data_IF_080063591527
#
_entry.id   IF_080063591527
#
_cell.length_a   1.000
_cell.length_b   1.000
_cell.length_c   1.000
_cell.angle_alpha   90.00
_cell.angle_beta   90.00
_cell.angle_gamma   90.00
#
_symmetry.space_group_name_H-M   'P 1'
#
loop_
_entity.id
_entity.type
_entity.pdbx_description
1 polymer ?
#
# COMPACT_ATOMS: atom_id res chain seq x y z
N UNK A 1 18.13 21.23 53.46
CA UNK A 1 17.53 21.42 54.31
C UNK A 1 16.53 20.20 55.01
N UNK A 2 17.11 19.98 56.34
CA UNK A 2 16.75 18.61 56.79
C UNK A 2 15.25 18.91 57.38
N UNK A 3 14.30 18.03 56.89
CA UNK A 3 13.69 17.88 58.07
C UNK A 3 13.01 16.25 58.02
N UNK A 4 12.95 15.57 59.33
CA UNK A 4 12.29 13.95 59.33
C UNK A 4 11.25 14.15 60.10
N UNK A 5 10.41 13.36 59.84
CA UNK A 5 9.75 12.70 60.32
C UNK A 5 9.04 11.56 59.39
N UNK A 6 8.86 10.24 59.52
CA UNK A 6 8.40 9.65 60.62
C UNK A 6 7.15 8.67 60.65
N UNK A 7 7.33 7.61 60.32
CA UNK A 7 5.84 6.90 60.62
C UNK A 7 4.80 6.19 59.25
N UNK A 8 4.83 5.18 59.12
CA UNK A 8 4.07 4.19 57.81
C UNK A 8 2.50 4.17 58.01
N UNK A 9 2.12 4.17 57.32
CA UNK A 9 0.87 2.97 56.75
C UNK A 9 0.39 2.65 55.80
N UNK A 10 0.17 1.31 55.30
CA UNK A 10 -0.88 0.71 54.89
C UNK A 10 -1.76 1.69 53.44
N UNK A 11 -1.71 0.99 52.22
CA UNK A 11 -3.21 1.16 50.68
C UNK A 11 -4.23 1.19 50.93
N UNK A 12 -4.98 2.59 51.00
CA UNK A 12 -6.72 2.07 50.35
C UNK A 12 -6.89 2.99 49.65
N UNK A 13 -7.09 2.62 48.13
CA UNK A 13 -7.23 3.86 46.81
C UNK A 13 -8.80 3.08 45.98
N UNK A 14 -9.87 3.24 46.71
CA UNK A 14 -10.95 3.00 46.08
C UNK A 14 -11.37 4.13 45.78
N UNK A 15 -12.26 4.73 44.43
CA UNK A 15 -13.08 5.09 43.56
C UNK A 15 -13.22 5.00 41.88
N UNK A 16 -14.52 4.90 42.13
CA UNK A 16 -15.14 4.79 41.03
C UNK A 16 -14.99 6.01 40.17
N UNK A 17 -14.82 5.66 38.90
CA UNK A 17 -16.03 6.82 37.59
C UNK A 17 -16.34 6.02 36.44
N UNK A 18 -17.54 6.34 36.12
CA UNK A 18 -18.59 6.29 35.00
C UNK A 18 -18.06 6.87 34.00
N UNK A 19 -17.93 5.93 32.94
CA UNK A 19 -18.34 6.56 31.51
C UNK A 19 -18.94 5.38 30.99
N UNK A 20 -20.00 5.51 29.71
CA UNK A 20 -21.19 4.69 29.42
C UNK A 20 -21.39 5.45 28.24
N UNK A 21 -20.76 4.32 27.06
CA UNK A 21 -20.91 4.41 25.31
C UNK A 21 -19.88 5.31 24.89
N UNK A 22 -19.06 4.64 23.60
CA UNK A 22 -19.63 3.97 22.50
C UNK A 22 -18.65 3.00 21.74
N UNK A 23 -19.40 2.23 21.40
CA UNK A 23 -18.54 0.78 20.12
C UNK A 23 -17.44 0.96 19.91
N UNK A 24 -16.70 -0.39 20.29
CA UNK A 24 -16.17 -0.70 18.66
C UNK A 24 -14.28 -1.06 19.11
N UNK A 25 -13.47 -1.05 19.96
CA UNK A 25 -12.32 -1.89 19.92
C UNK A 25 -11.63 -2.22 20.62
N UNK A 26 -12.09 -3.72 20.18
CA UNK A 26 -11.26 -5.08 20.56
C UNK A 26 -9.90 -5.00 20.79
N UNK A 27 -9.69 -5.22 21.91
CA UNK A 27 -8.56 -4.96 22.84
C UNK A 27 -7.43 -6.39 22.01
N UNK A 28 -6.54 -5.87 21.21
CA UNK A 28 -5.37 -6.18 20.64
C UNK A 28 -4.61 -6.05 22.11
N UNK A 29 -4.37 -6.74 22.94
CA UNK A 29 -3.64 -6.83 23.89
C UNK A 29 -3.17 -8.50 24.55
N UNK A 30 -2.78 -8.91 23.52
CA UNK A 30 -2.12 -10.35 23.87
C UNK A 30 -1.11 -10.49 23.65
N UNK A 31 0.36 -9.85 23.82
CA UNK A 31 1.57 -10.14 23.66
C UNK A 31 1.88 -11.03 24.98
N UNK A 32 1.18 -12.12 25.42
CA UNK A 32 1.32 -13.27 26.35
C UNK A 32 2.38 -13.85 25.76
N UNK A 33 3.32 -14.10 26.57
CA UNK A 33 4.25 -15.56 26.35
C UNK A 33 3.50 -16.73 26.54
N UNK A 34 3.45 -17.23 24.76
CA UNK A 34 3.03 -18.67 24.66
C UNK A 34 3.48 -19.98 25.65
N UNK A 35 2.73 -19.74 26.93
CA UNK A 35 2.59 -20.77 27.87
C UNK A 35 2.34 -21.92 27.66
N UNK A 36 3.89 -22.94 27.54
CA UNK A 36 4.07 -24.29 27.41
C UNK A 36 2.77 -24.82 28.22
N UNK A 37 1.47 -25.47 27.92
CA UNK A 37 0.78 -26.20 29.12
C UNK A 37 1.42 -27.77 28.85
N UNK A 38 1.42 -28.50 30.36
CA UNK A 38 1.70 -29.26 30.98
C UNK A 38 0.21 -30.04 30.96
N UNK A 39 -0.08 -31.82 30.92
CA UNK A 39 -1.43 -31.94 30.63
C UNK A 39 -1.89 -32.63 32.34
N UNK A 40 -0.55 -32.41 33.16
CA UNK A 40 -0.49 -32.95 34.63
C UNK A 40 -0.28 -34.61 34.41
N UNK A 41 -0.03 -35.04 33.10
CA UNK A 41 0.20 -36.51 33.75
C UNK A 41 1.54 -37.14 34.25
N UNK A 42 1.48 -38.08 35.05
CA UNK A 42 2.55 -38.59 35.45
C UNK A 42 3.53 -38.91 35.02
N UNK A 43 4.84 -37.99 35.37
CA UNK A 43 6.12 -37.81 34.82
C UNK A 43 6.80 -39.27 34.67
N UNK A 44 6.55 -40.11 33.59
CA UNK A 44 7.97 -41.08 34.09
C UNK A 44 9.42 -40.66 34.26
N UNK A 45 9.90 -40.86 35.27
CA UNK A 45 11.32 -40.31 35.72
C UNK A 45 12.40 -40.57 34.49
N UNK A 46 12.05 -41.32 33.47
CA UNK A 46 13.02 -41.93 32.89
C UNK A 46 13.44 -41.07 31.69
N UNK A 47 12.68 -40.06 31.46
CA UNK A 47 12.34 -39.29 30.08
C UNK A 47 11.78 -38.21 30.35
N UNK A 48 12.10 -37.14 30.31
CA UNK A 48 11.62 -35.63 30.17
C UNK A 48 11.26 -34.74 29.19
N UNK A 49 10.44 -34.06 28.50
CA UNK A 49 11.01 -33.13 27.83
C UNK A 49 11.60 -31.79 28.52
N UNK A 50 12.67 -31.80 27.83
CA UNK A 50 13.66 -30.41 29.05
C UNK A 50 12.52 -29.18 28.39
N UNK A 51 12.52 -29.04 26.71
CA UNK A 51 12.54 -27.75 26.25
C UNK A 51 11.95 -28.28 24.96
N UNK A 52 10.73 -27.23 24.53
CA UNK A 52 10.16 -27.44 23.39
C UNK A 52 10.47 -25.92 22.38
N UNK A 53 10.98 -25.70 21.61
CA UNK A 53 11.15 -24.52 20.51
C UNK A 53 10.33 -24.97 19.16
N UNK A 54 9.43 -23.74 18.58
CA UNK A 54 9.10 -23.87 16.94
C UNK A 54 9.54 -22.71 16.46
N UNK A 55 9.66 -22.82 15.46
CA UNK A 55 10.46 -21.88 14.37
C UNK A 55 9.95 -21.84 12.96
N UNK A 56 9.29 -20.87 12.10
CA UNK A 56 9.02 -19.67 12.96
C UNK A 56 7.61 -19.84 13.39
N UNK A 57 7.09 -18.67 14.22
CA UNK A 57 5.88 -18.73 15.18
C UNK A 57 4.91 -18.13 13.93
N UNK A 58 4.53 -17.85 13.19
CA UNK A 58 3.98 -17.69 12.09
C UNK A 58 4.75 -18.31 10.85
N UNK A 59 4.01 -19.37 9.79
CA UNK A 59 4.66 -19.50 8.66
C UNK A 59 3.40 -19.69 6.92
N UNK A 60 4.17 -18.98 6.30
CA UNK A 60 3.84 -19.52 4.93
C UNK A 60 4.25 -21.08 4.49
N UNK A 61 3.33 -21.85 4.26
CA UNK A 61 3.49 -23.30 3.62
C UNK A 61 4.65 -22.94 1.67
N UNK A 62 4.06 -21.78 1.16
CA UNK A 62 4.74 -21.15 0.30
C UNK A 62 6.26 -20.45 0.18
N UNK A 63 6.76 -19.95 1.73
CA UNK A 63 7.98 -18.97 2.13
C UNK A 63 8.63 -20.49 2.87
N UNK A 64 8.31 -21.38 3.57
CA UNK A 64 8.91 -22.29 4.93
C UNK A 64 8.06 -22.70 5.42
N UNK A 65 8.70 -24.41 5.42
CA UNK A 65 8.11 -24.95 6.72
C UNK A 65 8.22 -24.80 8.10
N UNK A 66 7.81 -25.05 9.12
CA UNK A 66 7.60 -25.13 10.57
C UNK A 66 8.47 -25.97 11.05
N UNK A 67 9.95 -25.93 11.75
CA UNK A 67 10.40 -26.65 12.64
C UNK A 67 10.13 -26.76 13.98
N UNK A 68 9.75 -28.18 14.02
CA UNK A 68 10.14 -28.16 15.93
C UNK A 68 11.28 -28.43 16.58
N UNK A 69 11.68 -28.36 17.57
CA UNK A 69 13.08 -28.87 17.88
C UNK A 69 13.20 -29.12 19.54
N UNK A 70 12.90 -30.35 19.38
CA UNK A 70 12.47 -31.01 21.13
C UNK A 70 13.86 -31.61 21.52
N UNK A 71 13.93 -31.10 23.17
CA UNK A 71 14.77 -31.53 24.06
C UNK A 71 14.47 -32.67 24.85
N UNK A 72 15.48 -33.81 25.23
CA UNK A 72 14.64 -34.59 26.49
C UNK A 72 16.30 -34.86 27.59
N UNK A 73 15.48 -35.24 28.46
CA UNK A 73 16.98 -35.42 29.55
C UNK A 73 16.37 -37.18 29.61
N UNK A 74 17.71 -37.67 29.45
CA UNK A 74 17.11 -39.27 29.84
C UNK A 74 17.84 -39.58 31.01
N UNK A 75 17.12 -40.32 32.03
CA UNK A 75 17.84 -40.68 33.26
C UNK A 75 18.15 -41.90 32.94
N UNK A 76 19.74 -42.03 32.89
CA UNK A 76 20.57 -43.48 33.02
C UNK A 76 20.18 -44.19 34.50
N UNK A 77 19.38 -45.48 34.08
CA UNK A 77 18.58 -45.78 35.13
C UNK A 77 18.72 -47.26 34.94
N UNK A 78 18.24 -48.54 35.75
CA UNK A 78 18.66 -50.06 35.51
C UNK A 78 18.27 -50.37 34.36
N UNK A 79 17.23 -49.63 33.71
CA UNK A 79 16.71 -50.00 32.21
C UNK A 79 17.72 -49.68 30.79
N UNK A 80 18.30 -48.92 30.87
CA UNK A 80 19.50 -48.14 29.76
C UNK A 80 20.87 -49.04 29.92
N UNK A 81 20.73 -50.38 31.07
CA UNK A 81 22.15 -50.90 31.38
C UNK A 81 22.44 -51.56 30.03
N UNK A 82 23.38 -52.02 29.82
CA UNK A 82 24.24 -52.66 28.48
C UNK A 82 24.74 -53.28 29.79
N UNK A 83 24.25 -54.69 30.29
CA UNK A 83 25.14 -55.77 30.72
C UNK A 83 26.51 -56.46 29.33
N UNK A 84 27.72 -56.60 29.52
CA UNK A 84 28.19 -57.89 29.06
C UNK A 84 28.01 -58.96 28.66
N UNK A 85 26.95 -59.63 29.18
CA UNK A 85 26.48 -60.74 29.39
C UNK A 85 24.97 -61.19 28.40
N UNK A 86 24.68 -59.74 28.35
CA UNK A 86 23.17 -59.79 27.40
C UNK A 86 22.92 -59.63 26.24
N UNK A 87 22.25 -59.96 25.12
CA UNK A 87 22.09 -59.41 23.80
C UNK A 87 22.15 -58.03 23.70
N UNK A 88 22.67 -57.47 23.00
CA UNK A 88 23.00 -55.92 22.51
C UNK A 88 21.53 -55.21 22.46
N UNK A 89 21.34 -54.59 23.44
CA UNK A 89 19.85 -54.41 23.24
C UNK A 89 19.72 -52.22 22.59
N UNK A 90 19.61 -52.28 21.59
CA UNK A 90 19.44 -50.63 21.22
C UNK A 90 18.16 -49.95 21.96
N UNK A 91 18.70 -48.55 21.86
CA UNK A 91 17.53 -48.00 22.83
C UNK A 91 17.05 -46.54 21.51
N UNK A 92 15.56 -46.29 21.86
CA UNK A 92 15.61 -45.09 20.75
C UNK A 92 14.34 -44.35 21.74
N UNK A 93 14.85 -43.16 21.31
CA UNK A 93 13.48 -41.93 21.18
C UNK A 93 12.80 -41.86 20.32
N UNK A 94 11.60 -42.14 20.68
CA UNK A 94 10.41 -41.82 19.66
C UNK A 94 9.62 -40.73 19.49
N UNK A 95 9.82 -39.50 19.54
CA UNK A 95 9.33 -38.24 18.94
C UNK A 95 7.49 -38.50 18.51
N UNK A 96 6.83 -37.78 18.88
CA UNK A 96 5.79 -37.99 18.49
C UNK A 96 5.02 -36.30 18.34
N UNK A 97 4.59 -36.04 16.88
CA UNK A 97 4.25 -34.82 16.96
C UNK A 97 2.42 -34.60 16.39
N UNK A 98 1.28 -34.32 17.60
CA UNK A 98 0.23 -34.22 16.75
C UNK A 98 -0.68 -33.01 16.27
N UNK A 99 -0.73 -33.05 15.40
CA UNK A 99 -0.99 -31.40 15.01
C UNK A 99 -2.58 -31.21 14.26
N UNK A 100 -3.27 -30.50 15.53
CA UNK A 100 -4.99 -30.31 15.15
C UNK A 100 -5.14 -28.90 15.09
N UNK A 101 -6.60 -28.89 14.94
CA UNK A 101 -7.50 -27.49 14.54
C UNK A 101 -7.58 -26.98 16.23
N UNK A 102 -7.39 -25.87 16.56
CA UNK A 102 -7.75 -24.92 18.00
C UNK A 102 -8.96 -25.56 18.02
N UNK A 103 -10.48 -25.22 17.06
CA UNK A 103 -11.83 -25.38 17.57
C UNK A 103 -11.89 -27.11 17.69
N UNK A 104 -10.90 -27.88 17.11
CA UNK A 104 -11.81 -29.80 17.21
C UNK A 104 -10.37 -30.00 17.97
N UNK A 105 -10.46 -30.11 19.21
CA UNK A 105 -9.50 -30.64 19.88
C UNK A 105 -9.58 -31.92 19.95
N UNK A 106 -9.05 -32.83 19.36
CA UNK A 106 -8.85 -34.29 19.40
C UNK A 106 -8.46 -35.08 18.41
N UNK A 107 -9.17 -34.48 17.00
CA UNK A 107 -8.78 -35.12 15.93
C UNK A 107 -7.62 -34.52 15.27
N UNK A 108 -6.17 -34.90 15.17
CA UNK A 108 -5.15 -35.44 14.26
C UNK A 108 -5.44 -34.86 12.87
N UNK A 109 -4.37 -33.55 12.75
CA UNK A 109 -4.84 -33.74 11.07
C UNK A 109 -3.25 -33.77 10.63
N UNK A 110 -2.55 -33.89 11.17
CA UNK A 110 -0.73 -34.20 11.01
C UNK A 110 -0.26 -34.83 12.23
N UNK A 111 0.21 -36.35 12.14
CA UNK A 111 1.44 -36.53 12.54
C UNK A 111 2.74 -36.77 12.31
N UNK A 112 3.54 -36.32 12.73
CA UNK A 112 4.53 -36.29 12.16
C UNK A 112 5.57 -37.25 13.12
N UNK A 113 6.06 -38.31 13.39
CA UNK A 113 7.04 -39.43 13.61
C UNK A 113 8.27 -39.36 13.67
N UNK A 114 9.35 -38.84 14.62
CA UNK A 114 11.33 -39.06 14.18
C UNK A 114 11.50 -39.77 15.36
N UNK A 115 12.40 -40.65 14.57
CA UNK A 115 13.20 -41.60 16.16
C UNK A 115 14.70 -41.30 15.68
N UNK A 116 15.42 -41.55 17.38
CA UNK A 116 16.63 -41.58 17.47
C UNK A 116 17.55 -42.71 18.14
N UNK A 117 18.56 -43.78 17.77
CA UNK A 117 18.95 -44.33 18.41
C UNK A 117 19.75 -43.70 19.47
N UNK A 118 20.15 -44.01 20.37
CA UNK A 118 20.75 -43.52 21.68
C UNK A 118 21.72 -44.63 21.68
N UNK A 119 23.20 -43.57 22.09
CA UNK A 119 24.16 -44.66 22.28
C UNK A 119 24.52 -44.54 23.26
N UNK A 120 24.16 -45.56 24.25
CA UNK A 120 24.00 -45.27 25.88
C UNK A 120 25.27 -45.03 26.74
N UNK A 121 24.80 -44.15 27.77
CA UNK A 121 25.98 -43.29 28.33
C UNK A 121 26.76 -44.37 28.95
N UNK A 122 28.02 -44.33 29.57
CA UNK A 122 28.24 -45.00 30.71
C UNK A 122 27.94 -44.40 32.05
N UNK A 123 27.64 -45.63 33.00
CA UNK A 123 26.80 -44.98 34.17
C UNK A 123 26.72 -44.26 35.06
N UNK A 124 25.66 -43.97 35.38
CA UNK A 124 25.42 -43.21 36.50
C UNK A 124 25.18 -41.79 36.40
N UNK A 125 24.81 -41.29 34.94
CA UNK A 125 24.57 -39.79 34.55
C UNK A 125 23.48 -39.66 33.56
N UNK A 126 22.61 -38.57 33.72
CA UNK A 126 21.60 -38.00 32.69
C UNK A 126 22.05 -37.20 31.66
N UNK A 127 21.70 -37.91 30.59
CA UNK A 127 22.05 -37.32 29.30
C UNK A 127 21.20 -36.46 28.61
N UNK A 128 21.15 -35.48 27.70
CA UNK A 128 20.11 -35.13 26.46
C UNK A 128 20.09 -35.46 24.96
N UNK A 129 19.16 -35.42 24.18
CA UNK A 129 19.02 -35.61 23.17
C UNK A 129 18.13 -34.09 22.15
N UNK A 130 18.65 -34.39 21.39
CA UNK A 130 17.41 -33.19 20.14
C UNK A 130 17.23 -33.58 19.24
N UNK A 131 15.87 -33.96 18.71
CA UNK A 131 14.80 -34.31 17.47
C UNK A 131 14.46 -32.90 17.13
N UNK A 132 14.66 -32.77 16.05
CA UNK A 132 14.22 -31.97 14.77
C UNK A 132 12.84 -32.21 14.53
N UNK A 133 12.05 -31.66 14.06
CA UNK A 133 10.50 -32.36 13.40
C UNK A 133 10.19 -31.16 12.10
N UNK A 134 9.94 -31.23 10.86
CA UNK A 134 9.02 -30.30 9.83
C UNK A 134 7.77 -30.62 10.32
N UNK A 135 7.00 -29.43 9.72
CA UNK A 135 5.93 -29.69 9.22
C UNK A 135 5.81 -28.57 8.05
N UNK A 136 4.96 -29.00 7.28
CA UNK A 136 4.52 -27.93 5.66
C UNK A 136 3.40 -27.26 5.42
N UNK A 137 2.74 -27.60 6.59
CA UNK A 137 1.35 -26.72 6.19
C UNK A 137 -0.09 -28.17 6.29
N UNK A 138 0.37 -28.84 5.89
CA UNK A 138 -0.24 -30.12 4.93
C UNK A 138 -0.72 -31.28 6.13
N UNK A 139 -2.24 -31.60 5.95
CA UNK A 139 -2.53 -32.98 6.79
C UNK A 139 -1.77 -34.21 6.27
N UNK A 140 -2.23 -35.75 6.81
CA UNK A 140 -1.38 -36.22 6.55
C UNK A 140 -2.03 -36.86 4.74
N UNK A 141 -3.26 -36.81 4.64
CA UNK A 141 -3.43 -36.80 2.95
C UNK A 141 -2.38 -36.05 2.11
N UNK A 142 -2.00 -35.05 2.28
CA UNK A 142 -0.83 -34.35 1.51
C UNK A 142 -2.06 -32.90 1.41
N UNK A 143 -2.91 -32.65 1.94
CA UNK A 143 -3.66 -31.46 1.25
C UNK A 143 -3.38 -30.28 2.53
N UNK A 144 -3.06 -28.92 1.82
CA UNK A 144 -2.69 -27.83 2.36
C UNK A 144 -3.76 -27.55 3.36
N UNK A 145 -3.58 -27.11 4.66
CA UNK A 145 -4.59 -26.80 5.73
C UNK A 145 -5.14 -24.86 5.60
N UNK A 146 -6.30 -24.74 5.67
CA UNK A 146 -6.54 -23.48 5.74
C UNK A 146 -6.02 -22.82 6.83
N UNK A 147 -5.87 -21.17 6.92
CA UNK A 147 -5.28 -20.16 7.26
C UNK A 147 -6.29 -20.54 9.13
N UNK A 148 -5.42 -20.07 9.90
CA UNK A 148 -5.89 -19.90 11.38
C UNK A 148 -4.72 -20.73 12.02
N UNK A 149 -4.88 -20.63 13.37
CA UNK A 149 -4.15 -21.23 14.74
C UNK A 149 -4.53 -22.77 14.70
N UNK A 150 -3.24 -23.82 14.94
CA UNK A 150 -3.02 -25.05 15.01
C UNK A 150 -2.65 -25.49 16.44
N UNK A 151 -3.02 -26.15 17.36
CA UNK A 151 -2.04 -26.97 17.86
C UNK A 151 -1.23 -27.86 17.76
N UNK A 152 -0.12 -27.92 18.29
CA UNK A 152 0.91 -29.16 18.17
C UNK A 152 0.42 -29.82 19.73
N UNK A 153 0.55 -31.09 19.50
CA UNK A 153 1.06 -31.72 20.98
C UNK A 153 1.87 -32.94 20.97
N UNK A 154 3.70 -32.52 21.25
CA UNK A 154 4.59 -33.31 21.33
C UNK A 154 4.24 -34.61 22.62
N UNK A 155 5.10 -35.64 22.55
CA UNK A 155 5.55 -36.22 23.14
C UNK A 155 6.60 -37.45 22.88
N UNK A 156 7.40 -38.62 23.42
CA UNK A 156 7.88 -38.90 22.90
C UNK A 156 8.21 -40.32 24.03
N UNK A 157 8.07 -41.84 23.24
CA UNK A 157 8.64 -42.76 24.30
C UNK A 157 9.87 -42.82 24.10
N UNK A 158 10.60 -43.51 25.22
CA UNK A 158 11.44 -44.41 25.18
C UNK A 158 12.09 -45.58 25.16
N UNK A 159 12.11 -46.48 23.97
CA UNK A 159 11.99 -47.72 23.67
C UNK A 159 13.20 -48.57 23.49
N UNK A 160 13.31 -49.62 23.90
CA UNK A 160 14.29 -50.46 24.21
C UNK A 160 13.91 -52.13 23.11
N UNK A 161 14.61 -52.54 22.22
CA UNK A 161 14.66 -53.62 21.25
C UNK A 161 15.58 -54.52 21.48
N UNK A 162 15.13 -55.76 21.49
CA UNK A 162 16.50 -56.88 21.86
C UNK A 162 16.66 -57.09 20.38
N UNK A 163 18.31 -56.85 20.05
CA UNK A 163 18.77 -57.49 18.41
C UNK A 163 18.60 -59.34 18.63
N UNK A 164 18.12 -59.39 17.66
CA UNK A 164 18.14 -61.08 17.09
C UNK A 164 19.37 -61.22 16.21
N UNK A 165 19.87 -62.31 16.96
CA UNK A 165 21.25 -62.98 16.22
C UNK A 165 20.80 -64.09 15.66
N UNK A 166 21.17 -64.27 14.43
CA UNK A 166 22.00 -65.49 13.65
C UNK A 166 20.50 -67.10 13.71
N UNK A 167 19.83 -66.99 12.45
CA UNK A 167 19.88 -68.57 11.77
C UNK A 167 21.17 -68.80 11.74
N UNK A 168 21.45 -70.09 12.18
CA UNK A 168 22.98 -71.40 11.99
C UNK A 168 21.43 -72.12 11.55
N UNK A 169 21.93 -72.65 10.22
CA UNK A 169 21.34 -73.91 9.97
C UNK A 169 22.49 -75.11 9.96
N UNK A 170 22.75 -75.40 10.60
CA UNK A 170 23.65 -76.39 10.59
C UNK A 170 22.60 -77.51 9.76
N UNK A 171 23.13 -78.58 9.14
CA UNK A 171 23.04 -79.27 8.28
C UNK A 171 22.53 -80.44 8.76
N UNK A 172 21.37 -81.42 9.26
CA UNK A 172 21.57 -82.67 8.73
C UNK A 172 20.54 -83.41 8.45
N UNK A 173 20.62 -84.63 7.44
CA UNK A 173 20.71 -85.99 6.63
C UNK A 173 19.86 -86.72 7.39
N UNK A 174 18.81 -87.43 6.63
CA UNK A 174 18.01 -88.92 7.82
C UNK A 174 16.59 -88.47 7.81
N UNK A 175 15.94 -88.64 6.81
CA UNK A 175 14.77 -89.57 7.22
C UNK A 175 15.49 -90.73 7.75
N UNK A 176 14.07 -91.44 8.53
CA UNK A 176 13.20 -92.60 9.23
C UNK A 176 11.86 -92.04 10.05
N UNK A 177 11.49 -93.01 9.95
CA UNK A 177 10.03 -93.22 10.79
C UNK A 177 10.34 -94.14 11.38
N UNK A 178 10.13 -93.93 12.53
CA UNK A 178 8.92 -94.91 13.86
C UNK A 178 9.01 -94.98 14.93
N UNK A 179 7.52 -94.82 15.53
CA UNK A 179 6.58 -95.28 16.60
C UNK A 179 7.71 -95.38 18.44
N UNK A 180 6.42 -94.96 18.90
CA UNK A 180 5.48 -95.42 19.89
C UNK A 180 6.82 -95.55 21.21
N UNK A 181 6.65 -94.80 22.45
CA UNK A 181 5.83 -95.03 23.68
C UNK A 181 6.19 -94.25 24.70
N UNK A 182 5.16 -94.14 25.38
CA UNK A 182 5.05 -93.66 26.77
C UNK A 182 4.89 -91.60 27.31
N UNK A 183 3.78 -91.70 27.70
CA UNK A 183 3.98 -90.83 29.06
C UNK A 183 4.44 -89.68 29.42
N UNK A 184 4.07 -88.97 29.19
CA UNK A 184 4.00 -87.68 30.67
C UNK A 184 3.08 -85.98 30.15
N UNK A 185 2.36 -86.07 31.72
CA UNK A 185 1.55 -84.60 31.85
C UNK A 185 2.56 -83.26 31.73
N UNK A 186 2.55 -82.49 30.41
CA UNK A 186 3.04 -81.02 31.04
C UNK A 186 2.23 -79.97 30.63
N UNK A 187 1.65 -79.00 31.03
CA UNK A 187 1.39 -78.02 30.71
C UNK A 187 2.42 -77.09 30.04
N UNK A 188 1.91 -76.30 29.06
CA UNK A 188 2.81 -75.15 28.24
C UNK A 188 1.57 -74.20 27.90
N UNK A 189 1.52 -72.95 28.40
CA UNK A 189 2.58 -72.27 28.45
C UNK A 189 2.79 -71.37 26.89
N UNK A 190 2.05 -69.94 26.38
CA UNK A 190 2.38 -69.24 25.91
C UNK A 190 3.59 -68.90 25.37
N UNK A 191 4.73 -68.90 24.95
CA UNK A 191 5.59 -67.44 24.15
C UNK A 191 5.57 -67.51 23.14
N UNK A 192 4.48 -66.54 22.51
CA UNK A 192 5.00 -64.90 21.67
C UNK A 192 5.59 -63.91 22.65
N UNK A 193 6.87 -63.68 23.09
CA UNK A 193 7.24 -62.85 23.83
C UNK A 193 7.24 -61.61 23.06
N UNK A 194 6.77 -61.02 22.36
CA UNK A 194 7.23 -59.35 21.85
C UNK A 194 8.71 -59.01 22.25
N UNK A 195 9.22 -58.30 20.85
CA UNK A 195 10.41 -57.87 21.07
C UNK A 195 10.76 -56.47 21.19
N UNK A 196 9.81 -55.54 21.44
CA UNK A 196 9.95 -54.23 21.66
C UNK A 196 9.25 -53.95 22.77
N UNK A 197 9.94 -52.90 23.97
CA UNK A 197 9.37 -52.49 25.00
C UNK A 197 9.20 -51.34 25.11
N UNK A 198 7.87 -50.36 25.79
CA UNK A 198 8.17 -48.97 25.93
C UNK A 198 8.72 -48.96 27.49
N UNK A 199 9.79 -47.95 27.79
CA UNK A 199 10.37 -48.28 28.89
C UNK A 199 10.62 -46.93 30.00
N UNK A 200 9.81 -45.70 29.05
CA UNK A 200 9.36 -44.79 29.65
C UNK A 200 8.46 -43.69 28.68
N UNK A 201 7.64 -42.61 29.55
CA UNK A 201 6.83 -41.82 28.53
C UNK A 201 6.85 -40.32 28.71
N UNK A 202 7.09 -39.60 28.06
CA UNK A 202 7.21 -38.06 28.84
C UNK A 202 5.62 -37.54 28.75
N UNK A 203 4.93 -36.83 29.72
CA UNK A 203 4.10 -35.97 29.66
C UNK A 203 4.21 -35.36 28.38
N UNK A 204 2.73 -34.89 27.64
CA UNK A 204 2.61 -34.02 26.25
C UNK A 204 3.00 -32.57 26.80
N UNK A 205 3.54 -31.84 25.57
CA UNK A 205 3.93 -30.55 25.78
C UNK A 205 2.66 -30.31 24.71
N UNK A 206 1.67 -28.89 24.53
CA UNK A 206 1.38 -28.54 23.90
C UNK A 206 1.65 -27.06 23.19
N UNK A 207 1.94 -26.34 22.67
CA UNK A 207 1.94 -24.69 22.17
C UNK A 207 1.06 -24.87 20.36
N UNK A 208 0.46 -23.24 20.44
CA UNK A 208 0.41 -23.13 18.89
C UNK A 208 1.11 -22.86 17.87
N UNK A 209 0.85 -22.83 16.61
CA UNK A 209 1.20 -22.78 15.79
C UNK A 209 0.18 -21.47 14.34
N UNK A 210 0.81 -20.25 14.08
CA UNK A 210 -0.29 -19.69 13.29
C UNK A 210 0.33 -19.97 11.47
N UNK A 211 -1.05 -20.89 10.60
CA UNK A 211 -0.08 -20.96 9.84
C UNK A 211 -1.34 -20.25 8.64
N UNK A 212 -0.53 -19.64 7.97
CA UNK A 212 -0.97 -18.59 6.85
C UNK A 212 -0.43 -18.26 5.63
N UNK A 213 -0.87 -18.43 4.68
CA UNK A 213 -1.06 -18.68 3.15
C UNK A 213 -1.15 -17.38 2.47
N UNK A 214 -2.14 -16.40 2.76
CA UNK A 214 -2.87 -15.12 2.43
C UNK A 214 -1.86 -13.99 2.43
N UNK A 215 -1.18 -13.30 1.12
CA UNK A 215 -0.67 -12.34 1.21
C UNK A 215 -1.70 -11.04 2.08
N UNK A 216 -0.99 -10.15 2.31
CA UNK A 216 -1.71 -9.10 2.53
C UNK A 216 -2.19 -8.15 1.18
N UNK A 217 -3.14 -7.54 1.78
CA UNK A 217 -4.14 -6.21 0.88
C UNK A 217 -3.65 -5.68 1.06
N UNK A 218 -2.90 -4.84 0.19
CA UNK A 218 -2.78 -3.50 -0.19
C UNK A 218 -4.06 -2.38 -0.85
N UNK A 219 -4.09 -1.25 -0.42
CA UNK A 219 -5.28 -0.30 -1.44
C UNK A 219 -4.19 0.83 -0.84
N UNK A 220 -4.16 1.93 -2.22
CA UNK A 220 -3.03 3.50 -1.78
C UNK A 220 -4.12 4.36 -2.51
N UNK A 221 -3.29 5.57 -2.60
CA UNK A 221 -4.72 6.80 -2.38
C UNK A 221 -3.04 7.71 -3.12
N UNK A 222 -3.45 8.29 -4.41
CA UNK A 222 -4.47 8.53 -5.47
C UNK A 222 -4.71 7.46 -6.02
N UNK A 223 -6.11 6.72 -6.03
CA UNK A 223 -6.42 5.94 -7.13
C UNK A 223 -5.94 5.41 -8.57
N UNK A 224 -5.66 4.23 -9.12
CA UNK A 224 -5.54 4.14 -10.56
C UNK A 224 -5.59 4.66 -11.26
N UNK A 225 -5.71 5.49 -12.56
CA UNK A 225 -5.79 6.68 -13.10
C UNK A 225 -6.57 7.64 -12.77
N UNK A 226 -6.09 7.72 -11.42
CA UNK A 226 -6.52 9.15 -10.89
C UNK A 226 -6.30 10.71 -11.22
N UNK A 227 -6.80 11.28 -12.09
CA UNK A 227 -6.27 12.95 -11.97
C UNK A 227 -5.91 13.88 -10.68
N UNK A 228 -4.90 13.91 -10.62
CA UNK A 228 -4.63 14.85 -9.51
C UNK A 228 -4.61 16.08 -9.51
N UNK A 229 -5.30 16.95 -9.17
CA UNK A 229 -5.24 18.77 -9.33
C UNK A 229 -4.06 19.54 -8.82
N UNK A 230 -3.33 18.60 -7.50
CA UNK A 230 -2.37 18.93 -6.79
C UNK A 230 -0.76 18.52 -6.88
N UNK A 231 0.07 19.52 -7.31
CA UNK A 231 1.20 19.23 -7.87
C UNK A 231 1.92 18.56 -6.89
N UNK A 232 1.72 18.57 -5.07
CA UNK A 232 2.41 18.16 -4.37
C UNK A 232 0.90 17.60 -3.54
N UNK A 233 0.82 16.16 -4.06
CA UNK A 233 -0.20 15.29 -3.10
C UNK A 233 0.28 14.34 -2.47
N UNK A 234 -0.62 14.09 -1.40
CA UNK A 234 -0.47 13.39 -0.24
C UNK A 234 -0.68 11.75 -0.96
N UNK A 235 0.45 11.07 -0.99
CA UNK A 235 0.32 9.19 -0.90
C UNK A 235 -0.04 8.55 0.17
N UNK A 236 -1.21 7.84 0.19
CA UNK A 236 -1.69 7.03 1.42
C UNK A 236 -1.53 5.58 1.13
N UNK A 237 -1.30 4.96 1.88
CA UNK A 237 -1.16 3.07 1.21
C UNK A 237 -2.02 2.76 2.81
N UNK A 238 -3.01 1.81 2.47
CA UNK A 238 -3.63 1.22 3.43
C UNK A 238 -3.12 -0.07 3.43
N UNK A 239 -3.20 -1.10 4.45
CA UNK A 239 -2.72 -2.39 4.23
C UNK A 239 -3.56 -3.27 5.94
N UNK A 240 -3.58 -4.28 5.70
CA UNK A 240 -4.14 -5.15 6.28
C UNK A 240 -3.86 -6.71 5.64
N UNK A 241 -3.66 -8.01 7.52
CA UNK A 241 -3.58 -9.25 7.25
C UNK A 241 -4.72 -9.62 8.53
N UNK A 242 -5.26 -10.82 7.89
CA UNK A 242 -6.02 -11.30 8.86
C UNK A 242 -6.12 -12.44 10.05
N UNK A 243 -4.98 -12.93 9.05
CA UNK A 243 -3.65 -14.26 10.14
C UNK A 243 -2.80 -14.07 11.05
N UNK A 244 -1.83 -13.48 10.09
CA UNK A 244 -0.48 -13.56 10.47
C UNK A 244 -0.15 -11.92 11.26
N UNK A 245 -1.19 -11.31 10.86
CA UNK A 245 -0.75 -9.79 10.73
C UNK A 245 0.20 -8.77 10.02
N UNK A 246 0.22 -7.55 9.83
CA UNK A 246 1.52 -6.67 9.21
C UNK A 246 2.61 -7.00 10.03
N UNK A 247 3.75 -7.46 9.35
CA UNK A 247 5.02 -6.80 9.28
C UNK A 247 5.67 -5.64 9.16
N UNK A 248 5.59 -4.41 9.18
CA UNK A 248 5.54 -2.89 8.59
C UNK A 248 6.96 -2.60 8.97
N UNK A 249 7.81 -3.53 9.26
CA UNK A 249 9.28 -3.35 8.85
C UNK A 249 9.79 -3.47 7.85
N UNK A 250 9.08 -4.26 6.64
CA UNK A 250 8.96 -4.98 4.98
C UNK A 250 8.43 -3.76 4.23
N UNK A 251 8.21 -2.92 5.03
CA UNK A 251 7.19 -1.87 3.98
C UNK A 251 8.07 -1.29 3.38
N UNK A 252 7.78 -0.69 2.32
CA UNK A 252 8.59 -0.79 1.12
C UNK A 252 7.60 0.67 -0.09
N UNK A 253 7.53 1.72 0.12
CA UNK A 253 6.82 2.86 -0.94
C UNK A 253 7.94 3.35 -1.64
N UNK A 254 7.96 3.40 -3.56
CA UNK A 254 8.60 4.52 -4.30
C UNK A 254 7.10 5.21 -5.02
N UNK A 255 7.61 6.34 -5.54
CA UNK A 255 6.93 7.29 -6.43
C UNK A 255 8.13 7.25 -7.52
N UNK A 256 8.14 7.30 -8.81
CA UNK A 256 8.97 7.34 -9.97
C UNK A 256 10.19 6.78 -9.79
N UNK A 257 10.20 5.63 -9.09
CA UNK A 257 11.50 4.76 -9.20
C UNK A 257 12.11 5.46 -7.81
N UNK A 258 11.73 6.31 -6.94
CA UNK A 258 12.50 6.79 -6.22
C UNK A 258 11.99 6.23 -5.01
N UNK A 259 13.11 5.64 -3.67
CA UNK A 259 12.02 5.15 -2.74
C UNK A 259 12.03 6.25 -1.42
N UNK A 260 10.96 6.48 -1.14
CA UNK A 260 10.47 7.05 -0.15
C UNK A 260 9.79 6.96 0.84
N UNK A 261 9.87 5.21 1.37
CA UNK A 261 9.99 4.78 3.04
C UNK A 261 10.51 5.24 3.90
N UNK A 262 12.42 5.94 3.81
CA UNK A 262 12.53 6.52 5.03
C UNK A 262 11.74 7.70 5.15
N UNK A 263 11.20 8.32 4.09
CA UNK A 263 10.76 10.19 4.81
C UNK A 263 8.88 9.71 5.17
N UNK A 264 8.38 8.18 5.06
CA UNK A 264 6.84 8.06 5.01
C UNK A 264 6.79 8.39 6.48
N UNK A 265 5.41 8.30 6.69
CA UNK A 265 4.76 7.67 8.23
C UNK A 265 4.40 6.33 8.05
N UNK A 266 5.15 5.72 8.72
CA UNK A 266 4.38 4.22 8.54
C UNK A 266 3.76 3.93 9.96
N UNK A 267 2.81 3.20 10.10
CA UNK A 267 1.91 2.90 11.70
C UNK A 267 1.26 1.44 11.23
N UNK A 268 0.52 1.03 12.20
CA UNK A 268 0.02 -0.75 11.91
C UNK A 268 -0.87 -1.02 11.10
N UNK A 269 -1.40 -0.15 10.16
CA UNK A 269 -2.70 -0.37 9.27
C UNK A 269 -2.60 0.61 8.14
N UNK A 270 -1.20 1.55 7.56
CA UNK A 270 -1.13 2.25 6.97
C UNK A 270 -0.05 3.11 6.55
N UNK A 271 0.55 3.67 5.58
CA UNK A 271 1.78 4.68 5.65
C UNK A 271 1.17 5.61 4.98
N UNK A 272 2.16 6.94 5.09
CA UNK A 272 1.48 8.25 4.32
C UNK A 272 2.82 8.85 3.96
N UNK A 273 2.89 9.37 3.02
CA UNK A 273 4.00 10.36 2.19
C UNK A 273 3.16 11.31 1.68
N UNK A 274 3.84 12.71 1.87
CA UNK A 274 3.63 14.10 1.91
C UNK A 274 4.57 14.26 1.19
N UNK A 275 4.15 14.72 -0.74
CA UNK A 275 4.92 15.36 -1.55
C UNK A 275 5.52 16.15 -1.43
N UNK A 276 6.91 16.84 -1.09
CA UNK A 276 7.30 18.15 -0.76
C UNK A 276 7.58 19.06 -1.94
N UNK A 277 8.48 18.44 -2.80
CA UNK A 277 8.53 18.76 -4.46
C UNK A 277 7.56 18.82 -5.60
N UNK A 278 7.09 19.91 -5.90
CA UNK A 278 5.91 19.79 -6.83
C UNK A 278 6.65 19.04 -8.12
N UNK A 279 5.28 18.06 -8.69
CA UNK A 279 5.70 17.28 -9.57
C UNK A 279 5.28 17.95 -11.08
N UNK A 280 6.07 17.04 -12.01
CA UNK A 280 5.49 17.87 -13.07
C UNK A 280 4.54 17.36 -13.66
N UNK A 281 3.73 18.04 -14.55
CA UNK A 281 2.79 17.22 -15.82
C UNK A 281 2.73 16.07 -16.16
N UNK A 282 2.03 15.38 -16.00
CA UNK A 282 2.06 13.97 -16.99
C UNK A 282 1.83 12.52 -15.90
N UNK A 283 1.90 11.33 -16.02
CA UNK A 283 1.84 10.00 -15.25
C UNK A 283 2.71 9.83 -14.46
N UNK A 284 2.25 10.08 -12.96
CA UNK A 284 3.13 8.95 -12.00
C UNK A 284 3.20 8.23 -11.73
N UNK A 285 4.04 7.15 -10.80
CA UNK A 285 3.50 5.60 -10.73
C UNK A 285 4.01 5.11 -9.06
N UNK A 286 3.19 4.79 -8.14
CA UNK A 286 3.63 4.32 -7.10
C UNK A 286 3.76 2.78 -7.00
N UNK A 287 4.45 2.50 -6.65
CA UNK A 287 4.40 1.23 -5.88
C UNK A 287 4.54 0.71 -4.38
N UNK A 288 3.80 0.18 -4.00
CA UNK A 288 3.72 -0.20 -2.70
C UNK A 288 4.29 -2.05 -2.14
N UNK A 289 4.85 -2.18 -1.28
CA UNK A 289 5.14 -3.79 -0.98
C UNK A 289 5.04 -3.78 0.61
N UNK A 290 4.61 -4.72 0.77
CA UNK A 290 4.70 -4.93 2.44
C UNK A 290 4.50 -6.43 2.48
N UNK A 291 4.73 -7.24 3.45
CA UNK A 291 5.13 -8.89 4.09
C UNK A 291 3.54 -8.54 4.98
N UNK A 292 3.30 -9.75 5.44
CA UNK A 292 2.94 -10.19 6.91
C UNK A 292 4.09 -10.87 7.41
N UNK A 293 3.85 -11.32 8.82
CA UNK A 293 4.30 -11.77 9.92
C UNK A 293 4.67 -13.36 9.49
N UNK A 294 3.51 -13.92 8.64
CA UNK A 294 4.06 -15.60 7.97
C UNK A 294 5.05 -14.90 6.17
N UNK A 295 5.24 -14.24 6.21
CA UNK A 295 6.18 -13.48 5.18
C UNK A 295 5.80 -13.87 3.62
N UNK A 296 4.38 -13.91 3.30
CA UNK A 296 4.03 -13.38 2.06
C UNK A 296 3.68 -11.93 1.93
N UNK A 297 4.09 -11.67 1.25
CA UNK A 297 4.33 -9.99 0.55
C UNK A 297 3.47 -9.83 -0.83
N UNK A 298 3.13 -8.58 -0.79
CA UNK A 298 2.02 -8.28 -1.91
C UNK A 298 2.88 -7.06 -2.22
N UNK A 299 2.69 -6.93 -3.41
CA UNK A 299 3.45 -5.42 -4.13
C UNK A 299 1.95 -5.20 -5.02
N UNK A 300 1.70 -4.03 -5.23
CA UNK A 300 0.98 -3.14 -5.90
C UNK A 300 1.31 -2.02 -6.75
N UNK A 301 1.32 -2.06 -8.00
CA UNK A 301 1.54 -0.29 -8.40
C UNK A 301 0.44 0.23 -8.95
N UNK A 302 0.09 1.61 -8.79
CA UNK A 302 -0.71 2.23 -8.72
C UNK A 302 -0.15 3.81 -10.19
N UNK A 303 -0.60 4.05 -11.41
CA UNK A 303 -0.46 5.60 -11.76
C UNK A 303 -1.57 6.71 -11.42
N UNK A 304 -1.00 8.26 -11.16
CA UNK A 304 -2.23 8.77 -11.53
C UNK A 304 -1.61 9.91 -12.03
N UNK A 305 -2.20 10.62 -13.07
CA UNK A 305 -1.54 11.82 -13.72
C UNK A 305 -1.85 13.20 -12.79
N UNK A 306 -1.18 14.42 -13.19
CA UNK A 306 -0.97 15.54 -13.05
C UNK A 306 -1.06 16.05 -14.20
N UNK A 307 -1.76 17.47 -13.51
CA UNK A 307 -1.88 18.42 -15.00
C UNK A 307 -1.14 19.67 -14.55
N UNK A 308 -0.37 19.68 -15.59
CA UNK A 308 0.80 21.14 -14.87
C UNK A 308 0.47 21.89 -16.08
N UNK A 309 -0.54 21.73 -17.14
CA UNK A 309 -0.78 22.88 -18.25
C UNK A 309 -1.79 23.80 -18.22
N UNK A 310 -1.55 25.29 -18.55
CA UNK A 310 -2.24 25.79 -18.41
C UNK A 310 -3.60 25.98 -19.45
N UNK A 311 -4.84 26.27 -19.87
CA UNK A 311 -5.25 26.28 -20.53
C UNK A 311 -5.14 26.85 -22.06
N UNK A 312 -5.55 26.77 -23.36
CA UNK A 312 -5.48 27.32 -24.43
C UNK A 312 -6.16 28.85 -24.08
N UNK A 313 -6.19 29.79 -24.18
CA UNK A 313 -6.53 30.60 -24.86
C UNK A 313 -6.59 32.05 -26.02
N UNK A 314 -7.70 32.43 -26.58
CA UNK A 314 -7.50 33.45 -28.04
C UNK A 314 -8.68 34.38 -27.59
N UNK A 315 -7.85 35.30 -28.14
CA UNK A 315 -9.01 36.96 -28.07
C UNK A 315 -9.08 37.18 -29.73
N UNK A 316 -10.82 37.78 -29.96
CA UNK A 316 -11.05 38.05 -31.08
C UNK A 316 -11.38 39.09 -30.71
N UNK A 317 -11.71 39.91 -32.14
CA UNK A 317 -12.30 41.24 -31.80
C UNK A 317 -13.49 41.11 -33.06
N UNK A 318 -14.81 41.15 -33.23
CA UNK A 318 -15.82 41.36 -34.09
C UNK A 318 -15.40 39.86 -35.16
N UNK A 319 -14.95 38.79 -34.43
CA UNK A 319 -14.77 37.77 -35.39
C UNK A 319 -13.12 37.31 -36.30
N UNK A 320 -12.43 38.86 -35.86
CA UNK A 320 -11.01 38.63 -35.76
C UNK A 320 -10.21 38.50 -34.88
N UNK A 321 -8.88 37.95 -35.14
CA UNK A 321 -7.90 37.84 -34.04
C UNK A 321 -7.41 39.29 -34.07
N UNK A 322 -6.83 39.70 -32.74
CA UNK A 322 -6.39 41.00 -31.95
C UNK A 322 -5.39 40.55 -31.59
N UNK A 323 -4.16 41.49 -31.43
CA UNK A 323 -2.83 42.03 -31.24
C UNK A 323 -2.73 43.29 -30.93
N UNK A 324 -1.54 43.49 -29.98
CA UNK A 324 -0.57 44.55 -29.45
C UNK A 324 -0.73 45.70 -30.97
N UNK A 325 -1.45 46.76 -31.00
CA UNK A 325 -1.97 47.77 -32.13
C UNK A 325 -2.75 47.80 -32.95
N UNK A 326 -3.31 46.46 -32.78
CA UNK A 326 -4.58 46.44 -33.53
C UNK A 326 -5.35 47.37 -33.85
N UNK A 327 -6.03 48.04 -34.76
CA UNK A 327 -7.13 48.88 -35.12
C UNK A 327 -8.38 48.40 -35.47
N UNK A 328 -9.54 48.65 -34.37
CA UNK A 328 -10.98 48.07 -35.15
C UNK A 328 -11.43 49.18 -35.15
N UNK A 329 -12.35 49.02 -36.00
CA UNK A 329 -13.06 50.29 -36.88
C UNK A 329 -14.50 50.16 -36.33
N UNK A 330 -14.89 49.64 -35.26
CA UNK A 330 -16.08 49.34 -34.60
C UNK A 330 -15.68 49.77 -33.15
N UNK A 331 -17.04 50.78 -32.83
CA UNK A 331 -16.57 51.75 -31.36
C UNK A 331 -17.52 50.53 -30.53
N UNK A 332 -18.18 50.04 -31.04
CA UNK A 332 -19.01 48.53 -30.25
C UNK A 332 -18.52 47.57 -30.32
N UNK A 333 -17.16 46.98 -30.30
CA UNK A 333 -16.75 45.75 -30.46
C UNK A 333 -17.44 44.56 -29.70
N UNK A 334 -17.33 43.37 -30.64
CA UNK A 334 -17.64 42.17 -30.02
C UNK A 334 -16.66 41.48 -29.74
N UNK A 335 -16.22 41.48 -28.06
CA UNK A 335 -15.07 40.47 -28.05
C UNK A 335 -15.47 39.15 -27.43
N UNK A 336 -14.69 38.41 -28.12
CA UNK A 336 -14.87 36.72 -27.81
C UNK A 336 -13.78 36.07 -27.06
N UNK A 337 -13.55 35.09 -26.30
CA UNK A 337 -12.67 34.62 -25.76
C UNK A 337 -12.92 33.32 -25.74
N UNK A 338 -12.36 32.79 -26.86
CA UNK A 338 -12.34 30.86 -27.02
C UNK A 338 -11.64 30.55 -25.92
N UNK A 339 -11.24 29.25 -25.39
CA UNK A 339 -11.10 29.06 -24.46
C UNK A 339 -10.95 27.15 -24.36
N UNK A 340 -9.79 26.20 -23.87
CA UNK A 340 -9.82 25.27 -24.06
C UNK A 340 -8.73 24.50 -22.69
N UNK A 341 -8.95 23.55 -22.24
CA UNK A 341 -7.82 22.48 -21.50
C UNK A 341 -8.75 21.09 -21.95
N UNK A 342 -7.02 20.21 -22.34
CA UNK A 342 -7.84 18.76 -22.58
C UNK A 342 -7.37 17.79 -21.16
N UNK A 343 -6.95 18.19 -20.27
CA UNK A 343 -6.73 17.25 -19.45
C UNK A 343 -7.26 17.74 -18.27
N UNK A 344 -7.36 18.69 -17.54
CA UNK A 344 -8.24 18.87 -16.11
C UNK A 344 -9.39 19.85 -16.72
N UNK A 345 -9.78 20.53 -18.19
CA UNK A 345 -10.92 20.73 -18.19
C UNK A 345 -11.28 22.26 -17.92
N UNK A 346 -11.40 23.30 -18.50
CA UNK A 346 -11.86 24.63 -17.99
C UNK A 346 -12.54 24.79 -16.63
N UNK A 347 -12.03 25.73 -15.54
CA UNK A 347 -13.04 26.21 -14.80
C UNK A 347 -13.24 27.38 -15.42
N UNK A 348 -14.61 27.69 -15.62
CA UNK A 348 -15.41 28.77 -16.06
C UNK A 348 -15.43 30.05 -14.74
N UNK A 349 -15.43 29.28 -13.70
CA UNK A 349 -15.43 30.36 -12.67
C UNK A 349 -14.33 31.34 -12.22
N UNK A 350 -13.10 30.68 -12.95
CA UNK A 350 -12.35 31.53 -12.02
C UNK A 350 -12.27 32.42 -13.64
N UNK A 351 -12.88 32.48 -14.62
CA UNK A 351 -12.91 33.62 -15.50
C UNK A 351 -13.01 35.09 -15.31
N UNK A 352 -11.98 35.89 -15.80
CA UNK A 352 -11.87 37.29 -15.24
C UNK A 352 -11.65 38.22 -16.90
N UNK A 353 -12.46 39.42 -16.81
CA UNK A 353 -11.95 40.27 -17.60
C UNK A 353 -12.13 41.56 -17.43
N UNK A 354 -11.26 42.49 -18.05
CA UNK A 354 -11.23 43.73 -17.83
C UNK A 354 -11.19 44.56 -19.49
N UNK A 355 -11.49 45.82 -19.27
CA UNK A 355 -11.44 46.59 -20.00
C UNK A 355 -11.08 48.29 -19.45
N UNK A 356 -9.97 48.63 -20.00
CA UNK A 356 -9.64 49.90 -19.56
C UNK A 356 -9.16 49.48 -18.24
N UNK A 357 -9.18 48.78 -17.41
CA UNK A 357 -8.58 48.56 -16.17
C UNK A 357 -9.82 48.50 -15.27
N UNK A 358 -11.31 48.44 -15.81
CA UNK A 358 -12.51 47.67 -15.46
C UNK A 358 -12.98 46.72 -15.47
N UNK A 359 -13.03 45.85 -14.18
CA UNK A 359 -13.75 44.75 -14.28
C UNK A 359 -15.03 44.91 -14.80
N UNK A 360 -14.66 44.07 -15.99
CA UNK A 360 -16.27 43.61 -16.88
C UNK A 360 -16.93 42.56 -16.78
N UNK A 361 -16.19 41.27 -16.04
CA UNK A 361 -16.15 40.58 -15.69
C UNK A 361 -17.66 39.74 -15.59
N UNK A 362 -19.01 40.37 -15.34
CA UNK A 362 -20.31 40.16 -14.44
C UNK A 362 -20.77 40.81 -15.98
N UNK A 363 -20.85 41.77 -16.94
CA UNK A 363 -20.91 42.11 -18.23
C UNK A 363 -21.02 40.88 -19.25
N UNK A 364 -20.05 39.91 -19.03
CA UNK A 364 -19.61 39.27 -20.37
C UNK A 364 -20.82 37.82 -20.04
N UNK A 365 -20.58 37.27 -21.39
CA UNK A 365 -21.52 36.16 -21.06
C UNK A 365 -20.75 34.70 -21.34
N UNK A 366 -20.42 34.08 -20.35
CA UNK A 366 -19.60 32.69 -19.66
C UNK A 366 -19.96 31.46 -20.21
N UNK A 367 -19.60 30.62 -21.39
CA UNK A 367 -20.07 29.55 -21.85
C UNK A 367 -18.94 28.16 -21.28
N UNK A 368 -19.21 26.79 -21.50
CA UNK A 368 -18.06 26.10 -21.24
C UNK A 368 -16.85 26.21 -22.49
N UNK A 369 -16.92 27.10 -23.36
CA UNK A 369 -15.82 26.60 -24.23
C UNK A 369 -15.61 28.20 -24.49
N UNK A 370 -16.05 29.43 -24.23
CA UNK A 370 -15.92 30.31 -24.75
C UNK A 370 -16.51 31.65 -23.35
N UNK A 371 -15.94 33.04 -24.10
CA UNK A 371 -16.58 33.82 -23.61
C UNK A 371 -17.12 34.99 -24.12
N UNK A 372 -18.06 36.19 -24.42
CA UNK A 372 -18.69 36.85 -25.12
C UNK A 372 -18.74 38.18 -24.51
N UNK A 373 -18.26 39.57 -25.13
CA UNK A 373 -18.33 40.50 -24.05
C UNK A 373 -18.63 41.45 -25.08
N UNK A 374 -19.64 42.68 -25.21
CA UNK A 374 -19.63 43.83 -25.69
C UNK A 374 -20.07 45.04 -24.68
N UNK A 375 -19.10 45.97 -24.94
CA UNK A 375 -19.57 47.02 -24.31
C UNK A 375 -20.89 47.88 -24.33
N UNK A 376 -21.54 48.42 -23.08
CA UNK A 376 -22.91 48.78 -23.19
C UNK A 376 -23.02 50.36 -23.98
N UNK A 377 -21.70 51.15 -23.70
CA UNK A 377 -21.98 51.93 -24.29
C UNK A 377 -20.51 52.15 -25.69
N UNK A 378 -20.49 52.85 -26.66
CA UNK A 378 -19.32 52.73 -27.40
C UNK A 378 -18.37 53.55 -27.10
N UNK A 379 -16.99 52.97 -27.17
CA UNK A 379 -15.71 53.21 -26.63
C UNK A 379 -15.51 54.82 -27.16
N UNK A 380 -14.57 55.18 -26.51
CA UNK A 380 -13.81 56.61 -27.59
C UNK A 380 -13.57 56.37 -28.79
N UNK A 381 -12.76 57.34 -29.36
CA UNK A 381 -11.45 56.92 -30.13
C UNK A 381 -10.17 57.44 -29.84
N UNK A 382 -9.18 56.42 -29.88
CA UNK A 382 -7.93 56.25 -29.32
C UNK A 382 -7.26 54.99 -28.63
N UNK A 383 -6.73 54.78 -27.62
CA UNK A 383 -6.00 53.34 -27.25
C UNK A 383 -6.89 52.88 -26.07
N UNK A 384 -6.99 51.76 -26.18
CA UNK A 384 -7.62 50.74 -24.97
C UNK A 384 -7.21 49.40 -24.87
N UNK A 385 -7.34 48.98 -23.28
CA UNK A 385 -6.65 47.52 -22.97
C UNK A 385 -7.86 46.48 -22.80
N UNK A 386 -7.51 45.59 -23.48
CA UNK A 386 -8.43 44.43 -23.06
C UNK A 386 -7.46 43.44 -22.47
N UNK A 387 -7.67 43.22 -20.82
CA UNK A 387 -7.18 42.18 -20.07
C UNK A 387 -8.01 40.89 -19.88
N UNK A 388 -7.77 39.53 -20.11
CA UNK A 388 -7.93 38.19 -19.77
C UNK A 388 -7.51 37.24 -19.07
N UNK A 389 -8.14 36.55 -17.99
CA UNK A 389 -7.43 35.45 -16.85
C UNK A 389 -8.68 34.55 -16.71
N UNK A 390 -7.62 33.41 -17.35
CA UNK A 390 -8.74 32.21 -17.07
C UNK A 390 -8.06 30.65 -16.58
N UNK A 391 -8.15 30.11 -15.74
CA UNK A 391 -7.81 28.86 -14.82
C UNK A 391 -8.54 27.65 -15.76
N UNK A 392 -7.56 26.52 -15.40
CA UNK A 392 -8.06 25.00 -15.59
C UNK A 392 -8.92 24.33 -14.16
N UNK A 393 -9.38 23.46 -14.06
CA UNK A 393 -9.81 22.86 -12.79
C UNK A 393 -8.35 22.27 -12.12
N UNK A 394 -7.27 21.95 -12.89
CA UNK A 394 -5.87 21.90 -11.79
C UNK A 394 -5.33 23.56 -11.43
N UNK A 395 -5.87 24.52 -11.53
CA UNK A 395 -5.79 25.87 -11.41
C UNK A 395 -4.21 26.37 -11.71
N UNK A 396 -3.90 25.84 -13.21
CA UNK A 396 -2.89 26.37 -14.12
C UNK A 396 -3.69 27.59 -15.05
N UNK A 397 -2.99 28.88 -15.37
CA UNK A 397 -3.82 29.76 -15.30
C UNK A 397 -3.09 30.62 -17.15
N UNK A 398 -3.81 31.15 -17.77
CA UNK A 398 -3.80 31.47 -19.12
C UNK A 398 -4.52 33.16 -18.60
N UNK A 399 -3.29 33.85 -19.17
CA UNK A 399 -3.49 35.59 -19.48
C UNK A 399 -3.02 36.19 -20.27
N UNK A 400 -4.14 36.63 -20.92
CA UNK A 400 -3.74 37.47 -21.94
C UNK A 400 -3.94 39.46 -22.15
N UNK A 401 -3.46 39.90 -22.61
CA UNK A 401 -3.35 41.59 -22.04
C UNK A 401 -2.94 41.99 -23.57
N UNK A 402 -4.26 42.70 -24.22
CA UNK A 402 -3.93 43.44 -25.58
C UNK A 402 -4.21 44.87 -25.71
N UNK A 403 -3.06 46.00 -26.19
CA UNK A 403 -3.80 47.46 -26.00
C UNK A 403 -4.21 47.08 -27.56
N UNK A 404 -5.28 47.97 -27.67
CA UNK A 404 -5.74 48.21 -29.22
C UNK A 404 -5.92 50.15 -29.68
N UNK A 405 -6.28 50.05 -30.82
CA UNK A 405 -6.61 51.40 -30.83
C UNK A 405 -8.20 51.49 -31.63
N UNK A 406 -9.22 52.09 -31.27
CA UNK A 406 -10.75 52.36 -31.67
C UNK A 406 -10.27 53.69 -32.70
N UNK A 407 -10.93 53.49 -33.83
CA UNK A 407 -10.94 54.71 -34.73
C UNK A 407 -12.07 54.59 -36.05
N UNK A 408 -12.23 55.77 -36.37
CA UNK A 408 -13.52 55.47 -37.74
C UNK A 408 -12.01 55.41 -38.66
N UNK A 409 -12.93 54.67 -40.09
CA UNK A 409 -12.23 54.11 -41.65
C UNK A 409 -12.45 56.02 -41.82
N UNK A 410 -11.04 55.98 -42.33
CA UNK A 410 -10.56 57.31 -42.78
C UNK A 410 -9.59 57.04 -44.37
N UNK A 411 -10.02 55.73 -44.69
CA UNK A 411 -9.58 55.49 -45.95
C UNK A 411 -8.28 55.14 -46.59
N UNK A 412 -7.85 54.77 -48.00
CA UNK A 412 -6.56 55.08 -48.29
C UNK A 412 -6.43 56.22 -49.01
N UNK A 413 -4.95 56.40 -48.99
CA UNK A 413 -4.43 57.42 -49.47
C UNK A 413 -3.04 57.26 -50.69
N UNK A 414 -2.89 57.00 -51.87
CA UNK A 414 -1.96 56.76 -52.18
C UNK A 414 -1.04 57.71 -53.27
N UNK A 415 -0.06 57.40 -54.28
CA UNK A 415 1.04 58.56 -54.48
C UNK A 415 -0.03 59.60 -55.45
N UNK A 416 -1.09 59.31 -55.91
CA UNK A 416 -2.34 60.16 -56.46
C UNK A 416 -2.69 60.98 -55.04
N UNK A 417 -2.46 61.69 -54.08
CA UNK A 417 -2.86 62.30 -52.96
C UNK A 417 -4.58 61.97 -53.33
N UNK A 418 -5.29 62.77 -52.00
CA UNK A 418 -6.52 62.93 -52.03
C UNK A 418 -7.30 64.61 -51.45
N UNK A 419 -8.08 64.13 -51.57
CA UNK A 419 -8.72 64.49 -49.96
C UNK A 419 -9.82 63.78 -49.35
N UNK A 420 -9.15 63.72 -47.98
CA UNK A 420 -9.76 62.99 -47.12
C UNK A 420 -11.33 64.01 -46.31
N UNK A 421 -12.22 63.74 -46.17
CA UNK A 421 -13.35 64.23 -45.88
C UNK A 421 -13.57 63.24 -44.61
N UNK A 422 -13.35 63.93 -43.12
CA UNK A 422 -13.69 63.53 -41.90
C UNK A 422 -14.91 63.77 -42.08
N UNK A 423 -16.22 63.12 -41.43
CA UNK A 423 -17.38 62.87 -41.37
C UNK A 423 -17.66 61.38 -39.95
N UNK A 424 -18.35 62.74 -38.89
CA UNK A 424 -18.18 61.51 -37.79
C UNK A 424 -19.74 61.14 -38.10
N UNK A 425 -19.32 59.79 -38.22
CA UNK A 425 -20.40 58.62 -38.12
C UNK A 425 -21.93 58.69 -37.80
N UNK A 426 -21.74 59.62 -36.26
CA UNK A 426 -22.46 60.11 -35.48
C UNK A 426 -23.49 61.06 -35.23
N UNK A 427 -22.95 62.42 -36.51
CA UNK A 427 -23.25 63.48 -36.68
C UNK A 427 -22.99 63.80 -37.80
N UNK A 428 -23.74 63.91 -38.98
CA UNK A 428 -22.72 64.46 -40.40
C UNK A 428 -22.69 66.24 -40.18
N UNK A 429 -21.76 66.95 -39.45
CA UNK A 429 -21.36 67.96 -39.44
C UNK A 429 -20.94 68.44 -40.65
N UNK A 430 -20.87 68.93 -41.36
CA UNK A 430 -19.45 69.63 -42.66
C UNK A 430 -18.37 69.09 -42.12
N UNK A 431 -17.50 68.35 -42.70
CA UNK A 431 -16.56 67.65 -42.07
C UNK A 431 -15.05 68.42 -42.39
N UNK A 432 -14.26 68.82 -41.53
CA UNK A 432 -12.78 69.19 -41.84
C UNK A 432 -12.08 68.20 -43.16
N UNK A 433 -11.47 68.85 -43.95
CA UNK A 433 -11.16 67.89 -45.17
C UNK A 433 -9.78 68.31 -45.27
N UNK A 434 -8.89 66.76 -45.06
CA UNK A 434 -7.37 66.75 -45.15
C UNK A 434 -7.11 67.00 -46.87
N UNK A 435 -6.47 67.89 -47.28
CA UNK A 435 -6.21 67.62 -48.43
C UNK A 435 -4.56 67.00 -48.70
N UNK A 436 -4.05 65.86 -48.81
CA UNK A 436 -2.91 65.52 -49.16
C UNK A 436 -2.60 65.43 -50.46
N UNK A 437 -1.25 66.45 -50.83
CA UNK A 437 -0.51 66.46 -52.81
C UNK A 437 -0.19 65.28 -52.62
N UNK A 438 0.10 65.38 -54.05
CA UNK A 438 0.20 64.20 -54.63
C UNK A 438 1.88 63.79 -54.62
N UNK A 439 2.31 62.45 -54.59
CA UNK A 439 3.08 62.22 -54.03
C UNK A 439 4.11 62.72 -52.55
N UNK A 440 3.21 62.97 -51.56
CA UNK A 440 3.10 63.13 -50.19
C UNK A 440 3.70 61.75 -49.26
N UNK A 441 2.77 60.64 -49.94
CA UNK A 441 3.34 59.35 -49.91
C UNK A 441 3.67 58.18 -50.21
N UNK A 442 4.94 57.94 -50.40
CA UNK A 442 5.72 56.89 -51.49
C UNK A 442 4.65 55.72 -52.17
N UNK A 443 4.28 55.13 -51.04
CA UNK A 443 3.53 53.74 -51.10
C UNK A 443 1.73 54.43 -51.06
N UNK A 444 0.97 53.06 -50.84
CA UNK A 444 -0.40 53.13 -50.16
C UNK A 444 -1.30 53.27 -48.78
N UNK A 445 -1.16 53.97 -48.09
CA UNK A 445 -1.78 54.42 -46.33
C UNK A 445 -2.60 54.06 -46.08
N UNK A 446 -3.32 53.76 -45.33
CA UNK A 446 -4.42 53.34 -44.44
C UNK A 446 -4.51 54.29 -43.12
N UNK A 447 -5.36 54.95 -43.19
CA UNK A 447 -5.71 56.70 -43.07
C UNK A 447 -6.74 55.93 -41.76
N UNK A 448 -6.99 56.20 -40.36
CA UNK A 448 -7.31 56.44 -39.27
C UNK A 448 -8.09 57.52 -38.75
N UNK A 449 -9.11 57.39 -38.13
CA UNK A 449 -9.51 58.94 -37.39
C UNK A 449 -10.10 58.74 -36.11
N UNK A 450 -8.99 59.29 -35.05
CA UNK A 450 -9.09 58.81 -33.71
C UNK A 450 -9.62 59.99 -33.00
N UNK A 451 -10.49 60.36 -33.49
CA UNK A 451 -11.34 61.62 -32.55
C UNK A 451 -13.15 61.23 -32.38
N UNK A 452 -13.33 61.22 -31.60
CA UNK A 452 -14.96 61.74 -31.27
C UNK A 452 -15.34 63.18 -32.02
N UNK A 453 -15.09 63.36 -33.43
CA UNK A 453 -15.72 64.83 -33.57
C UNK A 453 -16.73 65.73 -32.50
N UNK A 454 -16.13 66.59 -31.69
CA UNK A 454 -17.41 67.30 -31.32
C UNK A 454 -18.55 67.45 -31.72
N UNK A 455 -19.85 68.00 -31.03
CA UNK A 455 -21.52 67.89 -31.62
C UNK A 455 -21.17 69.52 -32.00
N UNK A 456 -20.13 70.56 -32.31
CA UNK A 456 -19.84 72.03 -32.10
C UNK A 456 -18.77 71.57 -33.53
N UNK A 457 -19.31 72.32 -34.90
CA UNK A 457 -18.84 72.97 -36.22
C UNK A 457 -17.14 73.26 -35.59
N UNK A 458 -16.31 72.08 -36.26
CA UNK A 458 -15.01 72.61 -36.38
C UNK A 458 -14.37 73.98 -37.11
N UNK A 459 -14.90 75.24 -36.67
CA UNK A 459 -14.73 76.49 -37.45
C UNK A 459 -12.93 76.76 -37.08
N UNK A 460 -11.83 75.87 -38.27
CA UNK A 460 -10.21 76.54 -38.85
C UNK A 460 -10.12 75.57 -39.77
N UNK A 461 -8.91 76.15 -40.31
CA UNK A 461 -8.34 75.46 -41.17
C UNK A 461 -6.76 74.55 -40.38
N UNK A 462 -7.17 73.26 -40.38
CA UNK A 462 -5.73 72.54 -40.41
C UNK A 462 -5.26 72.55 -41.52
N UNK A 463 -3.61 73.45 -40.74
CA UNK A 463 -2.52 73.10 -41.60
C UNK A 463 -1.69 72.31 -41.43
#
# INVERSE_FOLDING_TARGET
MNMKTGGGYKLRIIKRLCAKWLLGFLCVLLVSPFLLADDGSKQDEKIKISSVSVSPEFFSPFQSSCVFSSSYIIKSSDGLKQDDKSPVHKFFVKQTIVISSSGQAGVALKTVSTEHELVPPVKDKSFSVTLTAQWDGKNDAGVLLADGSYVYNISAQLVRTKNGENEKDEKNDGNDKDKKSAKDKSKGKDKDEDKTKIIGETSVKSGAIILDATSPVIEVSPSNNELVLSLTPVIQVTYSDATSGIDTLTFHLSLDDQDVTGVSVITPTGATYSVTTPLSGGIHTIIARISDKAANISEVTSTFQIDSTPPVLSLLADGEAISNGSVIVNFTPQFQMDYADDASGVNTASFKLSLDNADVTADAIITPSNATYTPANPLSGGKHGISVEISDNAGNKAETSINFIVADAGGVIDSAGGIITVTNSASPILGASLTIPANAVPSPVILYILSSVPSTPLTSNLV
#
